data_IF_935258262009
#
_entry.id   IF_935258262009
#
_cell.length_a   1.000
_cell.length_b   1.000
_cell.length_c   1.000
_cell.angle_alpha   90.00
_cell.angle_beta   90.00
_cell.angle_gamma   90.00
#
_symmetry.space_group_name_H-M   'P 1'
#
loop_
_entity.id
_entity.type
_entity.pdbx_description
1 polymer ?
#
# COMPACT_ATOMS: atom_id res chain seq x y z
N UNK A 1 -17.56 -0.03 -3.26
CA UNK A 1 -16.29 0.52 -2.88
C UNK A 1 -15.52 1.72 -3.37
N UNK A 2 -15.52 2.61 -2.83
CA UNK A 2 -14.60 4.21 -3.76
C UNK A 2 -13.54 4.26 -3.21
N UNK A 3 -12.54 4.30 -4.58
CA UNK A 3 -10.79 4.43 -4.50
C UNK A 3 -10.94 5.81 -4.89
N UNK A 4 -9.98 6.51 -4.17
CA UNK A 4 -9.34 7.73 -4.91
C UNK A 4 -7.72 7.67 -4.98
N UNK A 5 -7.31 8.12 -5.89
CA UNK A 5 -6.08 8.41 -6.07
C UNK A 5 -5.35 9.58 -6.22
N UNK A 6 -4.79 10.28 -5.59
CA UNK A 6 -4.18 11.50 -5.59
C UNK A 6 -2.48 11.31 -5.63
N UNK A 7 -2.05 12.24 -7.20
CA UNK A 7 -0.97 12.17 -7.17
C UNK A 7 -0.11 14.09 -7.67
N UNK A 8 0.54 14.68 -6.88
CA UNK A 8 1.25 15.98 -7.16
C UNK A 8 2.48 15.91 -7.10
N UNK A 9 3.16 16.36 -8.22
CA UNK A 9 4.35 16.84 -8.10
C UNK A 9 5.20 17.89 -7.32
N UNK A 10 3.86 18.64 -6.90
CA UNK A 10 4.46 20.16 -7.02
C UNK A 10 3.98 20.25 -5.48
N UNK A 11 3.56 19.20 -4.64
CA UNK A 11 2.95 19.82 -3.21
C UNK A 11 4.40 19.85 -2.39
N UNK A 12 4.67 20.83 -1.78
CA UNK A 12 5.88 21.13 -0.81
C UNK A 12 5.26 20.25 0.43
N UNK A 13 6.60 19.21 0.74
CA UNK A 13 6.92 18.46 1.76
C UNK A 13 5.67 17.03 1.27
N UNK A 14 5.41 17.39 -0.15
CA UNK A 14 4.58 15.73 -0.62
C UNK A 14 4.80 14.65 0.04
N UNK A 15 6.43 14.31 0.72
CA UNK A 15 7.06 12.76 0.70
C UNK A 15 6.00 12.80 2.37
N UNK A 16 5.87 13.41 3.01
CA UNK A 16 5.19 13.54 4.33
C UNK A 16 3.85 13.08 4.58
N UNK A 17 3.37 13.65 3.17
CA UNK A 17 1.85 13.45 2.56
C UNK A 17 1.49 12.05 1.72
N UNK A 18 2.47 11.18 1.20
CA UNK A 18 2.55 9.65 0.54
C UNK A 18 1.65 8.70 1.89
N UNK A 19 0.51 8.24 1.47
CA UNK A 19 -0.46 7.79 2.44
C UNK A 19 -1.27 6.77 1.65
N UNK A 20 -1.62 5.80 2.78
CA UNK A 20 -2.73 4.94 2.43
C UNK A 20 -3.54 5.12 3.43
N UNK A 21 -4.78 5.20 3.23
CA UNK A 21 -5.83 5.05 3.88
C UNK A 21 -7.21 3.85 3.23
N UNK A 22 -7.35 2.54 4.65
CA UNK A 22 -8.30 2.24 4.49
C UNK A 22 -9.59 1.80 5.21
N UNK A 23 -10.75 2.67 4.42
CA UNK A 23 -12.08 2.52 5.31
C UNK A 23 -12.83 1.03 5.74
N UNK A 24 -12.64 0.33 6.24
CA UNK A 24 -14.18 -0.35 6.93
C UNK A 24 -15.14 -0.34 7.52
N UNK A 25 -15.77 -0.87 7.44
CA UNK A 25 -17.33 -0.98 8.29
C UNK A 25 -16.72 -0.97 9.71
N UNK A 26 -15.83 -1.80 10.18
CA UNK A 26 -15.41 -1.53 11.52
C UNK A 26 -14.61 -0.46 12.11
N UNK A 27 -13.52 0.27 11.44
CA UNK A 27 -12.47 0.85 11.32
C UNK A 27 -11.69 1.39 10.00
N UNK A 28 -10.61 2.38 10.52
CA UNK A 28 -9.71 2.99 9.45
C UNK A 28 -8.43 2.53 9.92
N UNK A 29 -7.94 1.70 8.89
CA UNK A 29 -6.17 2.07 8.65
C UNK A 29 -5.90 3.60 7.79
N UNK A 30 -5.18 4.35 8.63
CA UNK A 30 -4.02 5.12 8.41
C UNK A 30 -2.41 5.05 8.12
N UNK A 31 -1.34 5.10 6.72
CA UNK A 31 -0.41 5.15 7.41
C UNK A 31 0.08 6.48 6.56
N UNK A 32 0.70 6.91 7.18
CA UNK A 32 1.36 8.40 6.85
C UNK A 32 2.15 8.68 7.82
N UNK A 33 3.88 8.63 7.47
CA UNK A 33 4.08 8.56 5.73
C UNK A 33 4.07 7.12 5.72
N UNK A 34 3.97 6.96 4.26
CA UNK A 34 4.48 5.54 4.37
C UNK A 34 6.19 4.91 4.45
N UNK A 35 7.00 6.38 4.24
CA UNK A 35 8.47 5.88 4.48
C UNK A 35 8.91 7.19 5.67
N UNK A 36 9.50 6.58 6.78
CA UNK A 36 9.17 5.22 7.72
C UNK A 36 7.60 5.18 7.77
N UNK A 37 7.04 4.28 8.02
CA UNK A 37 5.42 3.79 7.71
C UNK A 37 5.61 4.46 9.39
N UNK A 38 4.02 5.05 9.65
CA UNK A 38 3.32 5.19 10.92
C UNK A 38 2.20 4.66 10.73
N UNK A 39 1.70 4.13 11.28
CA UNK A 39 -0.21 3.78 11.64
C UNK A 39 -0.42 4.17 12.73
N UNK A 40 -1.61 4.74 12.30
CA UNK A 40 -2.67 5.33 12.81
C UNK A 40 -4.10 4.37 12.72
N UNK A 41 -4.70 3.57 13.70
CA UNK A 41 -5.63 2.51 13.82
C UNK A 41 -6.85 3.11 14.60
N UNK A 42 -7.65 3.53 13.71
CA UNK A 42 -9.58 3.49 14.22
C UNK A 42 -10.48 2.49 14.34
N UNK A 43 -10.83 2.58 15.22
CA UNK A 43 -11.57 1.21 15.68
C UNK A 43 -12.95 1.72 16.25
N UNK A 44 -14.30 0.99 15.86
CA UNK A 44 -15.46 1.10 16.47
C UNK A 44 -16.00 0.84 17.64
N UNK A 45 -15.04 -0.66 17.91
CA UNK A 45 -14.97 -1.31 18.82
C UNK A 45 -13.72 -1.57 19.10
N UNK A 46 -13.39 -2.27 20.23
CA UNK A 46 -12.04 -2.65 20.54
C UNK A 46 -11.93 -4.55 19.97
N UNK A 47 -10.91 -4.73 19.43
CA UNK A 47 -10.36 -6.07 19.02
C UNK A 47 -9.16 -6.26 19.35
N UNK A 48 -9.17 -7.68 20.05
CA UNK A 48 -7.98 -8.00 20.32
C UNK A 48 -6.79 -7.05 21.41
N UNK A 49 -5.89 -7.05 21.21
CA UNK A 49 -5.08 -6.12 21.95
C UNK A 49 -5.44 -4.66 21.48
N UNK A 50 -6.11 -4.45 20.56
CA UNK A 50 -6.20 -2.99 20.20
C UNK A 50 -7.65 -2.31 20.97
N UNK A 51 -7.49 -1.06 21.34
CA UNK A 51 -8.56 -0.16 21.77
C UNK A 51 -9.58 0.20 21.18
N UNK A 52 -11.14 0.27 21.64
CA UNK A 52 -11.76 1.25 21.03
C UNK A 52 -11.37 3.01 20.55
N UNK A 53 -11.40 3.56 19.49
CA UNK A 53 -11.01 4.77 19.29
C UNK A 53 -10.20 4.87 18.68
N UNK A 54 -9.43 5.42 18.49
CA UNK A 54 -7.93 6.53 17.69
C UNK A 54 -7.00 5.84 18.24
N UNK A 55 -5.86 5.19 17.77
CA UNK A 55 -4.34 4.49 18.46
C UNK A 55 -3.24 4.50 17.46
N UNK A 56 -2.12 4.97 17.94
CA UNK A 56 -0.97 4.69 16.86
C UNK A 56 -0.47 3.21 16.96
N UNK A 57 -0.16 2.68 16.09
CA UNK A 57 0.57 1.32 16.41
C UNK A 57 1.80 1.18 16.11
N UNK A 58 3.01 0.82 16.58
CA UNK A 58 4.02 0.40 16.56
C UNK A 58 3.97 -0.54 15.52
N UNK A 59 4.26 -0.20 13.83
CA UNK A 59 5.27 -1.46 12.99
C UNK A 59 7.06 -1.19 13.63
N UNK A 60 6.81 -2.88 12.93
CA UNK A 60 8.41 -3.33 12.93
C UNK A 60 8.84 -2.24 12.61
N UNK A 61 10.50 -2.58 12.81
CA UNK A 61 11.41 -1.60 11.34
C UNK A 61 11.23 -2.53 10.43
N UNK A 62 11.22 -1.84 9.43
CA UNK A 62 11.31 -2.16 8.46
C UNK A 62 13.00 -2.87 7.83
N UNK A 63 13.18 -3.75 7.18
CA UNK A 63 14.75 -4.10 6.98
C UNK A 63 14.86 -3.41 5.57
N UNK A 64 15.48 -3.50 5.30
CA UNK A 64 16.49 -2.81 3.77
C UNK A 64 15.14 -2.93 2.83
N UNK A 65 14.78 -1.65 2.33
CA UNK A 65 13.47 -1.53 1.60
C UNK A 65 13.31 -2.08 0.53
N UNK A 66 14.38 -2.62 -0.47
CA UNK A 66 13.73 -3.65 -1.74
C UNK A 66 14.71 -4.99 -1.38
N UNK A 67 14.88 -5.28 -0.27
CA UNK A 67 16.29 -6.38 -0.12
C UNK A 67 15.13 -7.72 -0.37
N UNK A 68 13.75 -8.05 0.59
CA UNK A 68 12.75 -8.65 0.17
C UNK A 68 12.23 -9.25 -1.21
N UNK A 69 12.30 -8.05 -2.08
CA UNK A 69 11.64 -7.95 -3.19
C UNK A 69 12.82 -8.40 -4.21
N UNK A 70 14.08 -7.88 -3.91
CA UNK A 70 15.32 -8.38 -4.67
C UNK A 70 15.56 -9.40 -4.73
N UNK A 71 15.36 -10.14 -3.24
CA UNK A 71 15.38 -12.01 -2.81
C UNK A 71 14.50 -12.29 -3.15
N UNK A 72 13.08 -11.99 -3.45
CA UNK A 72 12.02 -12.92 -4.47
C UNK A 72 12.49 -12.68 -5.71
N UNK A 73 12.89 -11.62 -6.15
CA UNK A 73 13.17 -12.00 -7.88
C UNK A 73 14.08 -12.71 -7.73
N UNK A 74 15.22 -13.02 -7.33
CA UNK A 74 16.18 -13.61 -7.73
C UNK A 74 15.61 -15.48 -7.61
N UNK A 75 14.74 -15.75 -6.33
CA UNK A 75 14.45 -16.61 -6.53
C UNK A 75 13.29 -17.58 -7.67
N UNK A 76 12.75 -16.44 -8.27
CA UNK A 76 12.05 -16.40 -9.32
C UNK A 76 12.62 -16.91 -10.51
N UNK A 77 13.94 -15.88 -10.98
CA UNK A 77 15.13 -16.16 -12.09
C UNK A 77 15.40 -17.93 -11.60
N UNK A 78 15.67 -18.24 -10.55
CA UNK A 78 16.99 -19.49 -10.14
C UNK A 78 15.85 -20.22 -10.44
N UNK A 79 14.24 -20.30 -10.44
CA UNK A 79 13.14 -21.16 -10.34
C UNK A 79 13.18 -22.17 -9.09
N UNK A 80 13.25 -21.22 -7.88
CA UNK A 80 13.12 -21.60 -6.43
C UNK A 80 11.63 -21.58 -6.27
N UNK A 81 10.69 -20.56 -6.99
CA UNK A 81 9.68 -20.26 -6.68
C UNK A 81 8.77 -20.01 -7.71
N UNK A 82 8.02 -20.09 -8.55
CA UNK A 82 7.31 -19.58 -9.32
C UNK A 82 6.42 -18.00 -9.30
N UNK A 83 6.57 -17.30 -10.16
CA UNK A 83 6.29 -15.78 -10.56
C UNK A 83 4.60 -15.69 -9.71
N UNK A 84 4.71 -15.14 -8.61
CA UNK A 84 3.08 -15.03 -7.67
C UNK A 84 2.55 -13.82 -8.52
N UNK A 85 3.28 -12.76 -9.19
CA UNK A 85 2.96 -11.70 -10.42
C UNK A 85 2.41 -12.36 -12.16
N UNK A 86 1.22 -13.11 -12.06
CA UNK A 86 1.13 -14.04 -13.17
C UNK A 86 0.88 -12.19 -14.55
N UNK A 87 1.15 -12.67 -15.72
CA UNK A 87 0.79 -11.59 -16.98
C UNK A 87 -0.37 -10.78 -16.97
N UNK A 88 -1.09 -11.51 -16.65
CA UNK A 88 -3.05 -11.17 -16.53
C UNK A 88 -3.16 -9.92 -15.31
N UNK A 89 -1.99 -10.21 -14.27
CA UNK A 89 -1.75 -9.11 -12.72
C UNK A 89 -1.54 -8.17 -13.50
N UNK A 90 -0.25 -8.21 -13.98
CA UNK A 90 0.41 -6.56 -14.89
C UNK A 90 -0.29 -6.16 -16.05
N UNK A 91 -1.09 -6.77 -16.77
CA UNK A 91 -1.90 -6.17 -18.17
C UNK A 91 -2.92 -4.98 -16.85
N UNK A 92 -3.66 -6.13 -16.12
CA UNK A 92 -5.06 -5.34 -15.17
C UNK A 92 -4.44 -4.13 -14.26
N UNK A 93 -3.06 -3.42 -14.05
CA UNK A 93 -2.50 -2.69 -13.65
C UNK A 93 -2.53 -1.82 -14.60
N UNK A 94 -1.85 -2.31 -15.24
CA UNK A 94 -1.19 -1.37 -16.46
C UNK A 94 -2.73 -0.67 -17.06
N UNK A 95 -3.62 -1.49 -17.26
CA UNK A 95 -5.05 -1.04 -17.80
C UNK A 95 -5.41 -0.08 -16.96
N UNK A 96 -5.61 -0.05 -15.62
CA UNK A 96 -6.21 0.80 -14.52
C UNK A 96 -5.49 1.68 -14.33
N UNK A 97 -4.33 2.01 -14.21
CA UNK A 97 -3.62 3.57 -15.16
C UNK A 97 -3.66 3.74 -15.85
N UNK A 98 -3.71 3.38 -17.09
CA UNK A 98 -3.61 4.25 -18.35
C UNK A 98 -5.57 4.54 -18.64
N UNK A 99 -6.48 4.04 -17.80
CA UNK A 99 -7.73 4.31 -17.65
C UNK A 99 -7.71 6.09 -17.13
N UNK A 100 -7.24 5.53 -15.53
CA UNK A 100 -6.61 6.64 -14.29
C UNK A 100 -6.39 7.72 -15.10
N UNK A 101 -5.70 7.97 -15.95
CA UNK A 101 -4.79 8.71 -16.68
C UNK A 101 -5.54 9.26 -18.09
N UNK A 102 -6.75 8.71 -18.60
CA UNK A 102 -7.50 9.16 -19.29
C UNK A 102 -7.29 8.92 -20.82
N UNK A 103 -6.55 7.74 -20.69
CA UNK A 103 -6.01 7.23 -22.30
C UNK A 103 -6.96 5.52 -22.17
N UNK A 104 -7.58 5.11 -22.25
CA UNK A 104 -8.80 3.74 -22.22
C UNK A 104 -7.96 3.08 -22.82
N UNK A 105 -7.36 1.57 -23.11
CA UNK A 105 -6.97 0.20 -23.59
C UNK A 105 -7.97 0.58 -24.68
N UNK A 106 -7.48 -0.06 -25.80
CA UNK A 106 -8.28 0.31 -26.98
C UNK A 106 -8.89 -1.46 -27.30
#
# INVERSE_FOLDING_TARGET
>A
TTVTIRTASLEVGGYERRQLVVCGDEGTIEIRPLEPPKLRLTLAKARDSFKQGCQDVALPSMPGRYDEQLIEFARIIRGEIENPYPLAHELMVQEALLEASGYPPQ
#
